data_IF_556277368123
#
_entry.id   IF_556277368123
#
_cell.length_a   1.000
_cell.length_b   1.000
_cell.length_c   1.000
_cell.angle_alpha   90.00
_cell.angle_beta   90.00
_cell.angle_gamma   90.00
#
_symmetry.space_group_name_H-M   'P 1'
#
loop_
_entity.id
_entity.type
_entity.pdbx_description
1 polymer ?
#
# COMPACT_ATOMS: atom_id res chain seq x y z
N UNK A 1 -17.84 20.33 7.82
CA UNK A 1 -17.34 19.68 9.00
C UNK A 1 -15.90 20.58 9.48
N UNK A 2 -16.17 20.62 11.02
CA UNK A 2 -15.29 21.35 11.35
C UNK A 2 -14.20 21.13 11.71
N UNK A 3 -13.25 20.12 10.80
CA UNK A 3 -12.06 19.59 11.12
C UNK A 3 -11.36 20.14 12.78
N UNK A 4 -12.99 19.34 13.29
CA UNK A 4 -12.32 20.00 14.83
C UNK A 4 -12.59 18.30 15.87
N UNK A 5 -12.29 18.13 17.00
CA UNK A 5 -12.90 16.96 17.67
C UNK A 5 -12.51 17.26 19.46
N UNK A 6 -13.49 17.18 20.32
CA UNK A 6 -13.47 17.25 21.44
C UNK A 6 -13.10 15.69 22.27
N UNK A 7 -12.41 15.78 23.08
CA UNK A 7 -11.64 14.74 24.34
C UNK A 7 -11.17 15.08 25.19
N UNK A 8 -11.75 14.36 26.69
CA UNK A 8 -11.85 14.85 28.05
C UNK A 8 -11.94 16.57 28.46
N UNK A 9 -13.11 17.08 27.64
CA UNK A 9 -13.77 18.07 27.75
C UNK A 9 -12.52 19.74 27.29
N UNK A 10 -11.62 19.20 26.68
CA UNK A 10 -10.69 20.14 25.27
C UNK A 10 -11.07 19.60 24.10
N UNK A 11 -11.13 20.48 23.36
CA UNK A 11 -11.50 20.82 21.52
C UNK A 11 -10.11 20.68 21.49
N UNK A 12 -9.84 19.85 20.21
CA UNK A 12 -8.62 20.10 19.48
C UNK A 12 -9.18 20.34 17.79
N UNK A 13 -8.14 20.95 17.31
CA UNK A 13 -8.08 21.50 15.72
C UNK A 13 -7.75 20.99 14.97
N UNK A 14 -7.20 21.08 13.42
CA UNK A 14 -6.61 20.62 12.72
C UNK A 14 -5.01 21.11 12.80
N UNK A 15 -3.87 20.28 13.16
CA UNK A 15 -2.56 21.39 13.19
C UNK A 15 -2.39 20.95 14.89
N UNK A 16 -3.22 20.60 15.66
CA UNK A 16 -2.56 20.36 17.19
C UNK A 16 -2.13 19.06 17.03
N UNK A 17 -1.13 18.90 18.20
CA UNK A 17 -0.71 17.81 18.38
C UNK A 17 -0.99 17.21 19.26
N UNK A 18 -0.97 15.07 19.42
CA UNK A 18 -1.50 14.60 20.10
C UNK A 18 -0.50 13.28 19.76
N UNK A 19 -0.32 12.50 21.25
CA UNK A 19 0.51 11.48 21.04
C UNK A 19 -0.09 10.26 21.93
N UNK A 20 -0.51 9.23 20.84
CA UNK A 20 -1.21 8.33 21.02
C UNK A 20 -0.16 6.84 21.79
N UNK A 21 -0.53 6.60 22.82
CA UNK A 21 0.33 5.23 23.29
C UNK A 21 -0.87 4.14 22.41
N UNK A 22 -0.81 3.34 21.59
CA UNK A 22 -1.29 2.08 20.75
C UNK A 22 -1.44 0.95 21.54
N UNK A 23 -0.35 0.72 23.12
CA UNK A 23 -0.54 -0.50 23.72
C UNK A 23 -1.33 -0.61 24.90
N UNK A 24 -1.73 1.23 25.03
CA UNK A 24 -2.19 1.23 26.58
C UNK A 24 -3.68 1.83 26.28
N UNK A 25 -3.98 2.31 24.89
CA UNK A 25 -4.73 3.27 24.78
C UNK A 25 -5.27 4.50 24.89
N UNK A 26 -3.73 5.22 25.89
CA UNK A 26 -3.82 6.41 26.35
C UNK A 26 -3.36 7.41 24.84
N UNK A 27 -3.84 8.66 25.41
CA UNK A 27 -3.84 10.11 24.79
C UNK A 27 -3.39 10.88 25.34
N UNK A 28 -2.12 11.41 24.78
CA UNK A 28 -1.88 12.99 25.39
C UNK A 28 -1.48 13.85 24.50
N UNK A 29 -2.20 15.01 25.60
CA UNK A 29 -1.84 16.30 24.96
C UNK A 29 -0.27 16.74 23.97
N UNK A 30 -0.27 17.01 23.14
CA UNK A 30 1.03 17.67 22.68
C UNK A 30 1.90 16.21 22.00
N UNK A 31 3.61 16.68 21.85
CA UNK A 31 4.21 15.54 21.48
C UNK A 31 5.39 15.26 22.12
N UNK A 32 5.26 13.53 22.63
CA UNK A 32 5.97 13.32 23.38
C UNK A 32 7.17 12.84 22.87
N UNK A 33 8.09 13.05 23.34
CA UNK A 33 9.49 12.26 23.22
C UNK A 33 9.65 10.60 22.57
N UNK A 34 9.73 10.67 21.75
CA UNK A 34 9.67 8.75 21.53
C UNK A 34 10.88 8.25 20.73
N UNK A 35 11.20 6.96 21.07
CA UNK A 35 12.66 6.43 20.70
C UNK A 35 11.87 5.53 19.93
N UNK A 36 13.28 5.16 18.98
CA UNK A 36 13.11 3.89 17.54
C UNK A 36 13.39 2.72 18.76
N UNK A 37 12.55 1.73 18.13
CA UNK A 37 12.58 0.23 18.28
C UNK A 37 14.06 0.12 18.49
N UNK A 38 14.71 -0.41 18.87
CA UNK A 38 16.16 -1.22 18.84
C UNK A 38 16.28 -2.03 19.41
N UNK A 39 17.09 -3.43 18.74
CA UNK A 39 17.15 -4.72 18.94
C UNK A 39 18.61 -5.12 19.89
N UNK A 40 18.42 -4.41 21.38
CA UNK A 40 19.86 -3.70 21.33
C UNK A 40 19.49 -4.24 23.22
N UNK A 41 20.06 -4.27 24.12
CA UNK A 41 20.74 -4.90 25.71
C UNK A 41 20.16 -6.15 25.42
N UNK A 42 19.24 -6.50 26.95
CA UNK A 42 18.69 -7.83 27.08
C UNK A 42 17.72 -8.53 25.81
N UNK A 43 17.28 -7.16 25.56
CA UNK A 43 16.28 -8.13 24.21
C UNK A 43 17.04 -8.56 23.21
N UNK A 44 18.48 -7.81 22.77
CA UNK A 44 19.19 -8.03 21.87
C UNK A 44 20.07 -9.04 22.19
N UNK A 45 20.32 -9.92 23.56
CA UNK A 45 20.44 -11.01 23.85
C UNK A 45 19.29 -12.15 23.96
N UNK A 46 18.37 -12.14 23.61
CA UNK A 46 17.32 -12.92 23.70
C UNK A 46 16.95 -13.46 22.49
N UNK A 47 17.07 -12.05 21.48
CA UNK A 47 17.09 -12.50 20.02
C UNK A 47 18.32 -13.18 19.19
N UNK A 48 19.34 -13.38 20.23
CA UNK A 48 20.48 -13.88 19.24
C UNK A 48 20.81 -15.09 20.15
N UNK A 49 20.34 -15.31 20.97
CA UNK A 49 19.67 -16.75 21.75
C UNK A 49 18.44 -17.43 20.74
N UNK A 50 17.66 -16.72 20.33
CA UNK A 50 16.32 -17.31 19.63
C UNK A 50 17.10 -17.58 18.29
N UNK A 51 18.05 -16.83 17.25
CA UNK A 51 18.72 -16.78 16.17
C UNK A 51 19.45 -18.08 16.29
N UNK A 52 19.99 -18.80 17.71
CA UNK A 52 21.07 -19.48 17.69
C UNK A 52 20.52 -21.32 17.61
N UNK A 53 18.93 -21.42 17.92
CA UNK A 53 18.24 -22.22 17.93
C UNK A 53 17.15 -22.61 17.06
N UNK A 54 17.04 -21.59 17.03
CA UNK A 54 15.90 -21.59 15.46
C UNK A 54 16.24 -22.17 14.28
N UNK A 55 15.26 -22.93 13.47
CA UNK A 55 15.67 -23.86 12.84
C UNK A 55 14.55 -23.14 11.53
N UNK A 56 13.61 -22.22 11.70
CA UNK A 56 12.64 -21.37 10.35
C UNK A 56 13.53 -20.38 10.36
N UNK A 57 13.45 -19.14 9.53
CA UNK A 57 13.36 -18.35 8.63
C UNK A 57 12.62 -17.57 8.91
N UNK A 58 12.52 -15.81 9.35
CA UNK A 58 11.35 -15.04 9.33
C UNK A 58 12.03 -14.19 8.07
N UNK A 59 10.88 -14.17 7.58
CA UNK A 59 10.23 -12.83 6.55
C UNK A 59 9.22 -12.18 6.46
N UNK A 60 8.81 -11.15 6.24
CA UNK A 60 8.44 -10.31 6.30
C UNK A 60 7.17 -9.70 5.11
N UNK A 61 6.35 -8.63 5.24
CA UNK A 61 5.62 -8.04 4.22
C UNK A 61 6.58 -7.01 4.02
N UNK A 62 6.72 -6.52 2.91
CA UNK A 62 6.84 -5.51 2.30
C UNK A 62 7.15 -5.07 0.69
N UNK A 63 6.11 -3.82 0.47
CA UNK A 63 5.85 -3.55 -1.03
C UNK A 63 6.76 -2.53 -1.25
N UNK A 64 7.71 -1.47 -0.18
CA UNK A 64 8.41 -0.54 -0.83
C UNK A 64 9.85 -1.29 -0.67
N UNK A 65 11.17 -0.46 -1.13
CA UNK A 65 12.28 -0.44 -0.76
C UNK A 65 12.73 0.00 0.09
N UNK A 66 12.19 1.35 0.66
CA UNK A 66 12.30 1.51 2.03
C UNK A 66 11.32 0.79 3.25
N UNK A 67 10.87 -0.06 2.71
CA UNK A 67 10.51 -0.88 3.96
C UNK A 67 11.25 -1.93 3.97
N UNK A 68 11.36 -2.64 2.91
CA UNK A 68 12.06 -3.78 2.61
C UNK A 68 13.90 -3.28 3.49
N UNK A 69 14.69 -2.25 3.41
CA UNK A 69 15.79 -1.98 3.95
C UNK A 69 15.18 -2.06 5.84
N UNK A 70 14.29 -1.43 5.85
CA UNK A 70 14.00 -1.02 7.61
C UNK A 70 13.84 -2.47 7.76
N UNK A 71 13.16 -3.52 7.36
CA UNK A 71 12.59 -5.00 7.61
C UNK A 71 13.90 -5.46 7.58
N UNK A 72 15.28 -5.49 6.83
CA UNK A 72 16.56 -6.36 6.95
C UNK A 72 17.20 -5.49 8.03
N UNK A 73 16.95 -4.17 8.27
CA UNK A 73 18.25 -3.46 9.56
C UNK A 73 17.69 -4.31 10.66
N UNK A 74 15.86 -5.01 10.67
CA UNK A 74 15.22 -5.42 12.05
C UNK A 74 15.67 -6.75 12.07
N UNK A 75 16.53 -7.26 11.50
CA UNK A 75 17.08 -8.76 11.49
C UNK A 75 15.55 -9.74 10.37
N UNK A 76 15.39 -8.80 9.02
CA UNK A 76 14.52 -9.96 8.38
C UNK A 76 14.89 -10.27 7.54
N UNK A 77 14.65 -11.98 7.14
CA UNK A 77 15.77 -12.20 6.32
C UNK A 77 15.04 -13.13 4.60
N UNK A 78 14.20 -12.11 4.63
CA UNK A 78 13.56 -11.66 3.40
C UNK A 78 12.34 -11.23 3.08
N UNK A 79 11.65 -10.94 1.71
CA UNK A 79 9.71 -10.98 2.20
C UNK A 79 9.12 -11.81 1.83
N UNK A 80 8.25 -11.84 2.19
CA UNK A 80 7.37 -13.07 2.29
C UNK A 80 6.23 -13.41 1.44
N UNK A 81 5.90 -11.72 1.40
CA UNK A 81 4.62 -10.94 0.71
C UNK A 81 5.22 -9.56 0.29
N UNK A 82 5.36 -9.52 -1.16
CA UNK A 82 5.44 -8.15 -1.82
C UNK A 82 4.01 -7.94 -2.78
N UNK A 83 3.05 -6.93 -2.21
CA UNK A 83 2.09 -6.67 -2.65
C UNK A 83 2.08 -6.00 -3.90
N UNK A 84 2.54 -6.33 -4.91
CA UNK A 84 2.38 -4.87 -6.08
C UNK A 84 1.29 -4.08 -6.44
N UNK A 85 0.25 -4.60 -6.29
CA UNK A 85 -0.72 -3.65 -6.38
C UNK A 85 -0.50 -1.95 -5.34
N UNK A 86 0.13 -1.75 -4.13
CA UNK A 86 0.25 -0.86 -3.19
C UNK A 86 1.51 -0.18 -3.57
N UNK A 87 2.33 -0.37 -5.03
CA UNK A 87 3.05 0.17 -5.75
C UNK A 87 2.18 1.17 -6.37
N UNK A 88 1.16 1.18 -6.84
CA UNK A 88 -0.14 2.03 -7.30
C UNK A 88 -0.87 3.20 -6.78
N UNK A 89 -0.42 3.37 -5.53
CA UNK A 89 -1.41 4.30 -4.74
C UNK A 89 -0.83 5.30 -4.86
N UNK A 90 0.15 5.75 -5.31
CA UNK A 90 0.56 6.86 -5.69
C UNK A 90 0.09 7.90 -6.67
N UNK A 91 -0.22 8.79 -6.74
CA UNK A 91 -1.07 9.69 -7.00
C UNK A 91 -0.36 10.11 -8.98
N UNK A 92 1.01 10.17 -8.90
CA UNK A 92 1.26 10.10 -10.75
C UNK A 92 1.21 8.58 -11.03
N UNK A 93 1.10 7.77 -10.51
CA UNK A 93 0.41 6.04 -11.02
C UNK A 93 -0.35 5.56 -11.21
N UNK A 94 -1.21 5.94 -10.03
CA UNK A 94 -2.85 6.00 -10.12
C UNK A 94 -3.54 5.89 -11.39
N UNK A 95 -3.12 7.03 -11.93
CA UNK A 95 -3.87 7.33 -13.38
C UNK A 95 -3.70 6.40 -14.15
N UNK A 96 -2.35 5.72 -14.62
CA UNK A 96 -1.92 4.55 -15.43
C UNK A 96 -2.69 3.56 -15.09
N UNK A 97 -3.01 3.21 -13.90
CA UNK A 97 -4.04 1.98 -12.56
C UNK A 97 -5.04 2.33 -13.51
N UNK A 98 -5.83 3.14 -13.37
CA UNK A 98 -7.61 3.44 -13.35
C UNK A 98 -7.52 3.12 -14.68
N UNK A 99 -6.67 3.75 -15.68
CA UNK A 99 -6.62 3.00 -17.06
C UNK A 99 -6.75 2.00 -17.46
N UNK A 100 -6.13 1.12 -16.82
CA UNK A 100 -6.07 -0.62 -16.98
C UNK A 100 -7.29 -1.08 -16.56
N UNK A 101 -7.97 -0.65 -15.58
CA UNK A 101 -9.22 -1.52 -14.86
C UNK A 101 -10.17 -0.88 -16.04
N UNK A 102 -10.02 0.96 -16.27
CA UNK A 102 -11.55 1.02 -17.09
C UNK A 102 -11.21 0.50 -18.16
N UNK A 103 -10.43 -0.43 -18.68
CA UNK A 103 -10.48 -0.73 -20.15
C UNK A 103 -11.43 -1.70 -20.30
N UNK A 104 -11.48 -1.36 -21.89
CA UNK A 104 -13.09 -2.35 -22.78
C UNK A 104 -12.16 -3.27 -23.13
N UNK A 105 -11.20 -2.70 -23.88
CA UNK A 105 -10.14 -4.00 -24.48
C UNK A 105 -8.98 -4.26 -24.13
N UNK A 106 -8.28 -5.51 -25.08
CA UNK A 106 -6.95 -5.95 -24.68
C UNK A 106 -5.76 -4.70 -25.01
N UNK A 107 -6.29 -4.42 -25.90
CA UNK A 107 -5.09 -3.26 -27.16
C UNK A 107 -5.41 -2.05 -25.90
N UNK A 108 -6.16 -1.36 -25.35
CA UNK A 108 -6.53 -0.22 -24.47
C UNK A 108 -5.80 -1.05 -23.28
N UNK A 109 -6.23 -1.91 -22.78
CA UNK A 109 -5.27 -2.86 -21.19
C UNK A 109 -3.87 -2.72 -21.80
N UNK A 110 -3.55 -3.24 -22.26
CA UNK A 110 -1.91 -3.05 -22.88
C UNK A 110 -1.59 -1.94 -22.94
N UNK A 111 -1.73 -0.69 -23.61
CA UNK A 111 -1.41 0.77 -23.75
C UNK A 111 -1.13 1.73 -21.77
N UNK A 112 -2.15 1.12 -21.15
CA UNK A 112 -2.27 1.27 -19.96
C UNK A 112 -0.98 0.67 -19.21
N UNK A 113 -0.94 -0.64 -19.66
CA UNK A 113 0.11 -1.36 -18.97
C UNK A 113 1.91 -1.24 -19.49
N UNK A 114 1.85 -0.06 -20.90
CA UNK A 114 2.95 -0.28 -21.06
C UNK A 114 3.39 1.19 -20.33
N UNK A 115 2.70 1.90 -20.04
CA UNK A 115 2.57 2.62 -18.88
C UNK A 115 2.97 2.48 -17.50
N UNK A 116 2.77 1.57 -17.21
CA UNK A 116 3.21 1.20 -15.49
C UNK A 116 4.20 0.26 -15.57
N UNK A 117 4.41 -0.72 -16.60
CA UNK A 117 6.05 -0.83 -16.54
C UNK A 117 7.40 -0.38 -15.89
N UNK A 118 7.34 1.02 -16.42
CA UNK A 118 8.98 1.06 -16.09
C UNK A 118 8.84 1.63 -14.63
N UNK A 119 7.40 1.87 -13.81
CA UNK A 119 7.38 2.43 -12.78
C UNK A 119 7.49 0.89 -11.72
N UNK A 120 6.90 -0.41 -12.61
CA UNK A 120 6.84 -1.66 -11.78
C UNK A 120 8.37 -2.37 -11.66
N UNK A 121 9.34 -2.01 -13.09
CA UNK A 121 10.02 -2.36 -13.30
C UNK A 121 11.50 -1.90 -12.10
N UNK A 122 11.47 -0.10 -12.16
CA UNK A 122 12.50 0.29 -11.38
C UNK A 122 12.24 0.09 -9.60
N UNK A 123 10.87 0.06 -9.53
CA UNK A 123 10.45 -0.65 -7.67
C UNK A 123 11.16 -1.81 -7.48
N UNK A 124 11.04 -2.56 -8.47
CA UNK A 124 11.71 -4.31 -8.28
C UNK A 124 13.04 -3.90 -7.97
N UNK A 125 13.80 -3.24 -9.16
CA UNK A 125 15.13 -3.07 -9.22
C UNK A 125 15.76 -2.58 -7.91
N UNK A 126 15.08 -1.39 -7.34
CA UNK A 126 15.29 -1.22 -5.83
C UNK A 126 15.18 -1.97 -4.80
N UNK A 127 14.01 -2.62 -4.75
CA UNK A 127 13.48 -3.80 -3.93
C UNK A 127 14.49 -4.53 -3.56
N UNK A 128 15.01 -5.22 -4.97
CA UNK A 128 16.22 -6.27 -4.88
C UNK A 128 17.55 -5.71 -4.38
N UNK A 129 17.83 -4.31 -4.82
CA UNK A 129 19.15 -3.60 -4.22
C UNK A 129 18.97 -3.92 -2.88
N UNK A 130 17.95 -3.46 -1.89
CA UNK A 130 18.05 -3.35 -0.65
C UNK A 130 17.81 -4.64 0.19
N UNK A 131 17.57 -5.48 -0.45
CA UNK A 131 17.46 -7.31 -0.39
C UNK A 131 18.91 -8.02 -0.17
N UNK A 132 19.55 -7.31 -1.32
CA UNK A 132 21.20 -7.79 -1.23
C UNK A 132 21.42 -9.22 -1.41
N UNK A 133 19.98 -9.95 -2.13
CA UNK A 133 20.45 -11.02 -2.74
C UNK A 133 18.97 -12.08 -1.60
N UNK A 134 18.58 -11.62 -0.40
CA UNK A 134 17.59 -12.05 0.56
C UNK A 134 16.47 -12.45 -0.38
N UNK A 135 15.19 -13.47 -0.43
CA UNK A 135 14.60 -13.84 -1.18
C UNK A 135 13.41 -12.72 -0.99
N UNK A 136 12.38 -13.05 -1.98
CA UNK A 136 11.47 -12.31 -2.23
C UNK A 136 10.20 -12.79 -2.69
N UNK A 137 8.92 -13.42 -2.05
CA UNK A 137 7.68 -13.56 -2.51
C UNK A 137 7.04 -12.58 -2.87
N UNK A 138 6.94 -12.44 -4.56
CA UNK A 138 5.65 -11.11 -5.18
C UNK A 138 5.15 -12.05 -5.23
N UNK A 139 3.65 -11.54 -4.97
CA UNK A 139 2.50 -11.77 -5.54
C UNK A 139 2.26 -10.83 -7.09
N UNK A 140 1.50 -11.40 -7.63
CA UNK A 140 1.05 -11.01 -8.76
C UNK A 140 -0.48 -9.91 -8.70
N UNK A 141 -0.51 -9.15 -9.44
CA UNK A 141 -1.42 -8.29 -9.34
C UNK A 141 -2.65 -8.28 -8.99
N UNK A 142 -2.77 -8.22 -7.74
CA UNK A 142 -4.13 -8.63 -7.28
C UNK A 142 -5.21 -7.22 -6.57
N UNK A 143 -5.24 -6.27 -7.42
CA UNK A 143 -5.81 -5.09 -6.64
C UNK A 143 -7.63 -5.11 -6.56
N UNK A 144 -8.20 -4.86 -5.33
CA UNK A 144 -9.44 -4.73 -5.13
C UNK A 144 -9.32 -3.70 -5.96
N UNK A 145 -10.68 -3.40 -7.33
CA UNK A 145 -10.47 -3.20 -8.14
C UNK A 145 -11.19 -1.64 -7.44
N UNK A 146 -12.46 -1.83 -6.50
CA UNK A 146 -13.30 -0.50 -5.95
C UNK A 146 -12.46 0.37 -5.61
N UNK A 147 -11.08 -0.21 -4.57
CA UNK A 147 -10.34 0.75 -4.37
C UNK A 147 -9.46 2.06 -5.13
N UNK A 148 -9.12 1.99 -6.13
CA UNK A 148 -8.42 2.41 -7.26
C UNK A 148 -9.32 3.12 -7.84
N UNK A 149 -10.78 3.30 -8.11
CA UNK A 149 -11.40 4.00 -9.14
C UNK A 149 -11.43 4.85 -8.58
N UNK A 150 -11.99 5.95 -9.51
CA UNK A 150 -12.28 7.24 -8.92
C UNK A 150 -13.39 7.54 -8.14
N UNK A 151 -13.44 8.84 -7.00
CA UNK A 151 -14.59 8.55 -6.88
C UNK A 151 -15.39 10.04 -6.66
N UNK A 152 -14.44 10.88 -6.99
CA UNK A 152 -14.58 12.35 -7.21
C UNK A 152 -14.98 12.44 -8.23
N UNK A 153 -16.10 13.46 -8.79
CA UNK A 153 -16.51 13.74 -10.01
C UNK A 153 -15.24 14.25 -10.73
N UNK A 154 -14.50 15.32 -10.16
CA UNK A 154 -13.13 16.06 -11.32
C UNK A 154 -12.53 14.40 -11.87
N UNK A 155 -12.39 13.41 -10.94
CA UNK A 155 -11.16 12.68 -10.53
C UNK A 155 -12.10 11.63 -12.13
N UNK A 156 -13.32 11.23 -12.15
CA UNK A 156 -13.99 11.05 -13.28
C UNK A 156 -13.97 11.08 -14.23
N UNK A 157 -14.41 12.30 -14.57
CA UNK A 157 -14.38 13.57 -15.30
C UNK A 157 -12.96 13.54 -16.76
N UNK A 158 -11.68 13.38 -15.41
CA UNK A 158 -10.36 13.37 -15.78
C UNK A 158 -10.07 12.16 -16.58
N UNK A 159 -10.44 10.88 -15.95
CA UNK A 159 -10.71 9.19 -16.78
C UNK A 159 -11.13 9.32 -17.62
N UNK A 160 -12.07 9.59 -17.95
CA UNK A 160 -12.80 9.59 -19.39
C UNK A 160 -12.51 10.93 -20.25
N UNK A 161 -11.77 11.70 -20.07
CA UNK A 161 -11.19 12.78 -21.13
C UNK A 161 -9.66 11.55 -21.36
N UNK A 162 -8.95 11.19 -20.33
CA UNK A 162 -8.02 10.48 -21.04
C UNK A 162 -8.23 9.40 -22.06
N UNK A 163 -9.41 8.57 -21.62
CA UNK A 163 -9.81 7.35 -22.48
C UNK A 163 -11.03 7.96 -23.76
N UNK A 164 -10.90 9.01 -23.73
CA UNK A 164 -11.81 9.43 -24.80
C UNK A 164 -13.39 8.57 -24.76
N UNK A 165 -13.69 8.80 -23.12
CA UNK A 165 -15.20 8.22 -22.78
C UNK A 165 -16.52 9.03 -22.16
N UNK A 166 -17.28 8.85 -22.47
CA UNK A 166 -18.10 9.46 -21.79
C UNK A 166 -18.19 8.98 -20.21
N UNK A 167 -18.67 10.79 -19.61
CA UNK A 167 -18.36 10.53 -18.14
C UNK A 167 -19.39 9.32 -17.59
N UNK A 168 -20.52 9.19 -18.15
CA UNK A 168 -21.53 8.25 -18.01
C UNK A 168 -21.10 6.88 -17.95
N UNK A 169 -20.43 6.54 -19.48
CA UNK A 169 -19.70 5.37 -19.55
C UNK A 169 -18.62 4.90 -18.10
N UNK A 170 -17.92 5.71 -18.17
CA UNK A 170 -17.15 5.47 -16.47
C UNK A 170 -17.60 5.12 -15.53
N UNK A 171 -18.80 6.19 -15.25
CA UNK A 171 -19.92 5.80 -13.70
C UNK A 171 -20.05 4.46 -14.26
N UNK A 172 -20.50 4.04 -15.06
CA UNK A 172 -21.22 2.75 -15.10
C UNK A 172 -20.04 1.45 -15.06
N UNK A 173 -19.22 1.23 -15.87
CA UNK A 173 -18.21 0.76 -15.54
C UNK A 173 -17.45 0.77 -13.87
N UNK A 174 -17.49 1.99 -13.10
CA UNK A 174 -17.27 2.06 -11.80
C UNK A 174 -18.08 1.05 -10.94
N UNK A 175 -19.68 1.60 -11.33
CA UNK A 175 -20.60 0.88 -10.60
C UNK A 175 -20.99 -0.76 -10.91
N UNK A 176 -20.56 -1.23 -11.99
CA UNK A 176 -20.23 -2.77 -12.37
C UNK A 176 -19.34 -3.15 -11.41
N UNK A 177 -18.43 -2.55 -11.27
CA UNK A 177 -16.75 -3.12 -10.14
C UNK A 177 -17.64 -2.51 -8.51
N UNK A 178 -18.75 -2.33 -8.31
CA UNK A 178 -19.37 -2.65 -6.59
C UNK A 178 -19.62 -4.18 -6.47
N UNK A 179 -18.21 -4.60 -5.54
CA UNK A 179 -18.33 -5.91 -4.75
C UNK A 179 -19.66 -5.54 -3.34
N UNK A 180 -20.11 -6.36 -2.93
CA UNK A 180 -20.93 -6.44 -2.12
C UNK A 180 -19.87 -7.02 -0.85
N UNK A 181 -18.92 -8.04 -1.12
CA UNK A 181 -17.89 -8.26 -0.02
C UNK A 181 -16.64 -8.56 -1.62
N UNK A 182 -15.57 -7.49 -1.20
CA UNK A 182 -14.36 -7.37 -1.54
C UNK A 182 -13.74 -9.08 -2.11
N UNK A 183 -13.61 -9.35 -0.70
CA UNK A 183 -12.44 -10.54 -1.38
C UNK A 183 -13.02 -11.68 -2.10
N UNK A 184 -14.68 -11.60 -1.94
CA UNK A 184 -15.16 -12.54 -3.24
C UNK A 184 -15.64 -11.95 -4.97
N UNK A 185 -15.00 -10.89 -5.18
CA UNK A 185 -15.37 -10.16 -6.49
C UNK A 185 -14.07 -10.35 -7.60
N UNK A 186 -14.54 -9.28 -8.30
CA UNK A 186 -13.43 -9.56 -9.31
C UNK A 186 -11.62 -8.88 -8.92
N UNK A 187 -11.13 -9.74 -8.49
CA UNK A 187 -9.81 -9.46 -8.67
C UNK A 187 -8.66 -10.81 -8.85
N UNK A 188 -7.78 -10.73 -8.82
CA UNK A 188 -6.68 -12.05 -9.22
C UNK A 188 -6.62 -13.03 -10.28
N UNK A 189 -7.00 -13.93 -10.26
CA UNK A 189 -7.31 -14.90 -11.32
C UNK A 189 -9.00 -15.37 -11.89
N UNK A 190 -9.85 -14.13 -10.90
CA UNK A 190 -11.06 -14.14 -11.35
C UNK A 190 -10.94 -13.32 -11.93
N UNK A 191 -10.43 -12.28 -12.68
CA UNK A 191 -10.07 -11.66 -13.80
C UNK A 191 -10.04 -12.29 -15.20
N UNK A 192 -9.37 -13.20 -15.40
CA UNK A 192 -9.33 -14.09 -16.21
C UNK A 192 -10.39 -15.05 -17.04
#
# INVERSE_FOLDING_TARGET
EHKQFTLGGKTYHEGDFISIDGSTGNIYEGVIPTVDAEIAGEFGRIMALADKYRTMKVRTNADTPTDAKKAKELGAEGIGLCRTEHMFFDPERIAAFREMICSDTVAERETALDKILPYQQGDFEKLYEALEGSPVCIRFLDPPLHEFVPTTQAEIEQLAAAQGKSVEAIKAIIASLHEFNPMMGHRGCRLT
#
